data_IF_485878378831
#
_entry.id   IF_485878378831
#
_cell.length_a   1.000
_cell.length_b   1.000
_cell.length_c   1.000
_cell.angle_alpha   90.00
_cell.angle_beta   90.00
_cell.angle_gamma   90.00
#
_symmetry.space_group_name_H-M   'P 1'
#
loop_
_entity.id
_entity.type
_entity.pdbx_description
1 polymer ?
#
# COMPACT_ATOMS: atom_id res chain seq x y z
N UNK A 1 -3.58 -7.37 21.26
CA UNK A 1 -3.59 -8.30 20.47
C UNK A 1 -2.11 -9.09 19.65
N UNK A 2 -1.39 -9.72 19.62
CA UNK A 2 0.16 -10.06 19.84
C UNK A 2 0.41 -9.80 18.32
N UNK A 3 -0.26 -10.75 16.94
CA UNK A 3 -0.56 -10.35 15.94
C UNK A 3 -0.16 -9.33 14.96
N UNK A 4 -1.10 -8.19 15.54
CA UNK A 4 -0.58 -7.01 15.32
C UNK A 4 0.47 -6.29 15.44
N UNK A 5 1.10 -6.69 16.61
CA UNK A 5 2.48 -5.94 17.25
C UNK A 5 3.26 -6.69 16.03
N UNK A 6 3.43 -8.03 15.96
CA UNK A 6 4.14 -8.55 14.75
C UNK A 6 4.10 -8.03 13.96
N UNK A 7 2.89 -7.97 12.99
CA UNK A 7 2.63 -7.25 11.88
C UNK A 7 3.23 -6.15 11.66
N UNK A 8 3.04 -5.20 12.72
CA UNK A 8 3.66 -4.08 12.61
C UNK A 8 5.31 -3.90 12.86
N UNK A 9 5.63 -4.67 13.31
CA UNK A 9 7.06 -4.87 13.12
C UNK A 9 7.98 -5.34 11.98
N UNK A 10 6.85 -6.15 11.39
CA UNK A 10 7.33 -7.04 10.20
C UNK A 10 7.35 -5.51 9.30
N UNK A 11 6.38 -4.66 9.18
CA UNK A 11 5.88 -3.71 8.33
C UNK A 11 6.63 -2.47 8.50
N UNK A 12 7.22 -2.18 9.54
CA UNK A 12 8.04 -1.35 10.06
C UNK A 12 9.93 -1.94 9.08
N UNK A 13 10.24 -2.76 9.61
CA UNK A 13 10.96 -3.81 9.05
C UNK A 13 11.19 -3.61 7.46
N UNK A 14 10.04 -3.87 6.67
CA UNK A 14 10.03 -3.92 5.48
C UNK A 14 10.07 -2.36 5.16
N UNK A 15 9.61 -1.57 5.62
CA UNK A 15 9.47 -0.11 5.08
C UNK A 15 10.95 0.16 5.17
N UNK A 16 12.08 0.06 5.64
CA UNK A 16 13.26 0.16 6.12
C UNK A 16 13.96 -0.56 5.50
N UNK A 17 13.62 -1.64 5.25
CA UNK A 17 14.69 -2.67 3.93
C UNK A 17 14.31 -1.69 2.47
N UNK A 18 13.23 -1.55 2.29
CA UNK A 18 12.91 -0.56 1.18
C UNK A 18 13.11 0.79 1.21
N UNK A 19 13.46 1.40 2.13
CA UNK A 19 13.91 2.93 2.47
C UNK A 19 15.38 2.82 1.77
N UNK A 20 15.92 1.68 2.41
CA UNK A 20 17.88 1.80 1.93
C UNK A 20 17.84 1.40 0.49
N UNK A 21 17.69 0.12 0.36
CA UNK A 21 17.62 -1.00 -0.72
C UNK A 21 16.98 -0.67 -2.04
N UNK A 22 16.08 0.27 -1.92
CA UNK A 22 14.89 -0.06 -3.08
C UNK A 22 15.15 1.52 -3.66
N UNK A 23 14.77 2.46 -2.21
CA UNK A 23 14.98 3.59 -2.97
C UNK A 23 15.97 4.90 -2.82
N UNK A 24 17.13 4.04 -1.89
CA UNK A 24 18.54 4.56 -2.09
C UNK A 24 18.30 5.94 -0.59
N UNK A 25 17.47 5.78 0.25
CA UNK A 25 17.33 6.70 1.24
C UNK A 25 17.27 6.67 2.65
N UNK A 26 17.53 7.65 3.74
CA UNK A 26 17.94 6.65 4.87
C UNK A 26 16.48 6.33 5.20
N UNK A 27 17.09 5.24 6.25
CA UNK A 27 16.65 3.98 6.69
C UNK A 27 15.18 4.00 7.18
N UNK A 28 14.53 5.03 7.90
CA UNK A 28 14.08 5.31 8.50
C UNK A 28 12.71 6.48 7.88
N UNK A 29 13.20 7.18 6.14
CA UNK A 29 12.59 8.05 5.86
C UNK A 29 11.08 7.40 5.30
N UNK A 30 10.83 6.50 4.89
CA UNK A 30 9.19 5.98 4.54
C UNK A 30 8.49 5.75 6.02
N UNK A 31 9.13 5.26 6.72
CA UNK A 31 8.37 5.80 8.41
C UNK A 31 8.05 7.10 8.99
N UNK A 32 9.07 8.12 8.56
CA UNK A 32 9.05 9.36 9.27
C UNK A 32 8.07 10.05 8.73
N UNK A 33 7.72 9.48 7.01
CA UNK A 33 6.85 10.22 6.17
C UNK A 33 5.45 9.36 6.43
N UNK A 34 5.19 9.21 7.51
CA UNK A 34 4.12 8.12 8.09
C UNK A 34 3.44 6.90 7.26
N UNK A 35 4.27 6.33 6.31
CA UNK A 35 3.80 5.18 5.78
C UNK A 35 3.29 3.87 6.39
N UNK A 36 4.17 4.00 7.56
CA UNK A 36 4.19 2.72 8.46
C UNK A 36 3.38 3.18 9.97
N UNK A 37 2.57 4.23 10.01
CA UNK A 37 1.90 4.74 10.98
C UNK A 37 0.90 4.13 11.66
N UNK A 38 -0.12 3.51 11.19
CA UNK A 38 -1.24 2.78 11.46
C UNK A 38 -1.42 1.47 10.13
N UNK A 39 -2.21 0.42 11.32
CA UNK A 39 -2.37 -0.70 10.69
C UNK A 39 -3.35 -1.32 10.83
N UNK A 40 -4.39 -1.09 9.19
CA UNK A 40 -5.85 -1.73 9.59
C UNK A 40 -5.61 -3.12 8.88
N UNK A 41 -6.97 -3.81 9.39
CA UNK A 41 -7.00 -5.37 9.78
C UNK A 41 -8.19 -5.75 8.98
N UNK A 42 -8.37 -6.21 8.15
CA UNK A 42 -9.66 -6.70 6.90
C UNK A 42 -9.58 -8.20 7.43
N UNK A 43 -10.51 -8.69 8.24
CA UNK A 43 -10.75 -10.21 7.77
C UNK A 43 -11.67 -10.77 6.56
N UNK A 44 -11.17 -10.89 5.43
CA UNK A 44 -11.76 -11.83 4.31
C UNK A 44 -12.09 -12.98 4.64
N UNK A 45 -13.26 -13.69 4.18
CA UNK A 45 -13.75 -15.13 4.37
C UNK A 45 -14.50 -15.32 2.35
N UNK A 46 -13.60 -16.11 2.34
CA UNK A 46 -13.73 -16.48 0.72
C UNK A 46 -14.26 -17.66 0.63
N UNK A 47 -15.90 -18.16 0.52
CA UNK A 47 -16.57 -19.31 0.36
C UNK A 47 -16.04 -20.35 -0.60
N UNK A 48 -16.33 -21.36 -0.51
CA UNK A 48 -16.23 -22.19 -1.74
C UNK A 48 -16.82 -22.43 -2.99
N UNK A 49 -15.71 -22.30 -4.26
CA UNK A 49 -16.53 -22.22 -5.38
C UNK A 49 -15.81 -22.97 -6.32
N UNK A 50 -16.26 -23.53 -7.54
CA UNK A 50 -15.94 -24.70 -8.02
C UNK A 50 -14.87 -23.95 -8.89
N UNK A 51 -13.76 -24.20 -8.81
CA UNK A 51 -11.87 -23.92 -9.62
C UNK A 51 -11.23 -23.73 -8.43
N UNK A 52 -10.22 -24.23 -7.91
CA UNK A 52 -8.52 -24.04 -7.90
C UNK A 52 -7.76 -24.93 -7.40
N UNK A 53 -6.41 -24.52 -7.45
CA UNK A 53 -5.57 -25.65 -7.00
C UNK A 53 -4.31 -24.85 -5.21
N UNK A 54 -3.33 -25.34 -5.12
CA UNK A 54 -3.46 -25.13 -3.92
C UNK A 54 -2.72 -23.81 -3.30
N UNK A 55 -2.76 -23.58 -1.53
CA UNK A 55 -2.09 -22.29 -1.14
C UNK A 55 -1.69 -22.53 0.39
N UNK A 56 -0.45 -22.98 0.35
CA UNK A 56 -0.11 -23.01 2.06
C UNK A 56 0.78 -21.62 2.25
N UNK A 57 1.11 -22.26 3.92
CA UNK A 57 1.55 -20.88 4.66
C UNK A 57 2.21 -19.97 4.36
N UNK A 58 2.08 -18.91 3.60
CA UNK A 58 2.63 -17.80 2.88
C UNK A 58 2.24 -16.45 3.28
N UNK A 59 3.31 -15.43 3.71
CA UNK A 59 3.08 -14.19 3.52
C UNK A 59 3.10 -13.68 2.41
N UNK A 60 2.51 -12.84 1.41
CA UNK A 60 2.19 -12.30 0.62
C UNK A 60 2.77 -10.95 0.42
N UNK A 61 3.25 -9.90 0.31
CA UNK A 61 3.60 -8.25 0.62
C UNK A 61 3.62 -7.73 -0.76
N UNK A 62 2.57 -6.79 -0.83
CA UNK A 62 2.35 -5.90 -2.18
C UNK A 62 2.39 -4.39 -1.89
N UNK A 63 3.24 -4.06 -3.31
CA UNK A 63 3.20 -2.28 -2.94
C UNK A 63 2.03 -1.64 -3.03
N UNK A 64 1.40 -1.02 -2.45
CA UNK A 64 0.42 0.04 -2.56
C UNK A 64 0.21 1.36 -3.76
N UNK A 65 -0.61 2.20 -4.17
CA UNK A 65 -0.41 3.09 -4.68
C UNK A 65 0.42 4.07 -3.86
N UNK A 66 -0.03 4.70 -2.86
CA UNK A 66 0.73 5.44 -2.04
C UNK A 66 2.62 5.50 -2.20
N UNK A 67 2.61 4.30 -2.51
CA UNK A 67 4.45 4.00 -2.84
C UNK A 67 4.63 4.23 -3.84
N UNK A 68 3.64 3.56 -4.76
CA UNK A 68 4.27 3.86 -6.09
C UNK A 68 4.16 5.87 -6.37
N UNK A 69 3.75 6.64 -6.03
CA UNK A 69 3.50 7.69 -6.04
C UNK A 69 4.30 8.92 -5.41
N UNK A 70 4.98 8.25 -4.21
CA UNK A 70 5.80 8.89 -3.71
C UNK A 70 7.15 7.97 -4.19
N UNK A 71 7.08 7.14 -4.60
CA UNK A 71 8.52 6.80 -5.30
C UNK A 71 8.98 6.93 -6.72
N UNK A 72 7.98 7.90 -7.14
CA UNK A 72 7.93 8.73 -8.70
C UNK A 72 8.05 7.39 -9.48
N UNK A 73 7.24 6.21 -9.66
CA UNK A 73 7.08 4.92 -10.44
C UNK A 73 8.57 4.25 -10.33
N UNK A 74 9.15 4.64 -9.18
CA UNK A 74 10.33 2.88 -8.78
C UNK A 74 9.73 1.94 -7.90
N UNK A 75 8.81 2.23 -7.41
CA UNK A 75 8.04 1.18 -6.84
C UNK A 75 6.17 1.11 -7.82
N UNK A 76 6.05 -0.26 -7.89
CA UNK A 76 5.08 -0.42 -8.44
C UNK A 76 3.84 -0.98 -7.95
N UNK A 77 2.71 -0.49 -7.69
CA UNK A 77 1.73 -1.29 -7.48
C UNK A 77 0.70 -1.93 -8.63
N UNK A 78 0.19 -3.07 -8.35
CA UNK A 78 -0.49 -4.10 -9.46
C UNK A 78 -1.70 -3.96 -8.49
N UNK A 79 -2.44 -4.52 -9.80
CA UNK A 79 -3.86 -5.18 -9.43
C UNK A 79 -3.80 -6.51 -9.16
N UNK A 80 -4.64 -6.88 -7.92
CA UNK A 80 -4.46 -8.42 -7.03
C UNK A 80 -5.84 -9.05 -7.41
N UNK A 81 -5.95 -9.90 -7.37
CA UNK A 81 -7.68 -10.55 -7.38
C UNK A 81 -7.24 -11.60 -6.58
N UNK A 82 -8.86 -12.07 -5.60
CA UNK A 82 -8.69 -13.40 -5.09
C UNK A 82 -10.04 -14.23 -5.81
N UNK A 83 -9.38 -15.28 -6.26
CA UNK A 83 -10.67 -16.02 -6.68
C UNK A 83 -11.13 -17.26 -5.62
N UNK A 84 -12.03 -17.72 -5.68
CA UNK A 84 -12.79 -18.14 -4.75
C UNK A 84 -12.62 -20.08 -4.38
N UNK A 85 -12.13 -20.43 -4.08
CA UNK A 85 -11.61 -21.86 -3.27
C UNK A 85 -12.54 -22.81 -3.77
N UNK A 86 -12.19 -23.87 -4.31
CA UNK A 86 -13.13 -25.06 -4.24
C UNK A 86 -12.82 -26.05 -2.40
N UNK A 87 -11.57 -26.14 -2.03
CA UNK A 87 -11.18 -26.76 -1.05
C UNK A 87 -11.60 -26.70 0.49
N UNK A 88 -12.60 -25.74 0.37
CA UNK A 88 -12.73 -25.02 1.74
C UNK A 88 -12.94 -23.50 1.76
N UNK A 89 -13.64 -23.55 2.49
CA UNK A 89 -13.38 -21.58 3.00
C UNK A 89 -12.08 -21.01 3.46
N UNK A 90 -11.75 -20.07 2.62
CA UNK A 90 -10.17 -19.71 3.45
C UNK A 90 -10.58 -18.32 3.66
N UNK A 91 -9.92 -17.94 5.14
CA UNK A 91 -9.45 -17.22 5.48
C UNK A 91 -8.28 -16.19 5.31
N UNK A 92 -8.73 -14.99 4.58
CA UNK A 92 -7.31 -14.06 4.34
C UNK A 92 -7.65 -13.08 5.69
N UNK A 93 -6.48 -12.64 6.23
CA UNK A 93 -6.25 -11.29 6.83
C UNK A 93 -5.30 -10.16 6.25
N UNK A 94 -6.21 -9.61 5.90
CA UNK A 94 -5.03 -8.28 4.92
C UNK A 94 -4.88 -7.30 5.74
N UNK A 95 -4.08 -7.16 5.80
CA UNK A 95 -2.79 -5.69 6.27
C UNK A 95 -2.54 -4.85 5.77
N UNK A 96 -2.92 -3.59 5.82
CA UNK A 96 -2.56 -2.01 5.35
C UNK A 96 -2.24 -1.13 5.90
N UNK A 97 -1.12 -0.62 5.64
CA UNK A 97 -0.53 0.18 6.21
C UNK A 97 -0.91 1.55 5.61
N UNK A 98 -1.13 2.61 6.49
CA UNK A 98 -1.19 3.82 6.03
C UNK A 98 -1.47 4.85 7.53
N UNK A 99 -1.59 6.19 7.30
CA UNK A 99 -1.99 7.10 8.02
C UNK A 99 -2.96 7.14 8.70
N UNK A 100 -3.26 7.66 9.94
CA UNK A 100 -4.61 7.90 10.66
C UNK A 100 -5.03 9.22 9.93
N UNK A 101 -6.23 9.36 9.47
CA UNK A 101 -6.65 10.98 9.13
C UNK A 101 -7.64 11.68 10.50
N UNK A 102 -7.39 11.13 11.38
CA UNK A 102 -8.23 11.35 12.66
C UNK A 102 -7.03 12.11 13.65
N UNK A 103 -6.04 12.56 13.25
CA UNK A 103 -4.93 13.52 14.11
C UNK A 103 -4.70 15.11 13.58
N UNK A 104 -5.61 15.42 12.54
CA UNK A 104 -5.75 17.06 11.93
C UNK A 104 -4.26 17.23 11.39
N UNK A 105 -3.40 16.63 11.31
CA UNK A 105 -2.34 17.01 10.25
C UNK A 105 -2.55 16.46 9.31
N UNK A 106 -3.09 17.62 8.15
CA UNK A 106 -2.67 17.27 6.80
C UNK A 106 -1.57 17.28 6.08
N UNK A 107 -0.77 15.86 5.91
CA UNK A 107 0.46 15.80 5.09
C UNK A 107 -0.34 15.84 3.71
N UNK A 108 0.30 16.47 2.77
CA UNK A 108 0.74 16.36 1.03
C UNK A 108 1.81 15.00 1.08
N UNK A 109 1.32 14.03 0.30
CA UNK A 109 2.07 12.94 -0.25
C UNK A 109 2.37 13.71 -2.11
N UNK A 110 3.63 13.53 -2.06
CA UNK A 110 4.05 13.77 -3.01
C UNK A 110 5.60 12.97 -3.75
N UNK A 111 6.13 13.23 -4.82
CA UNK A 111 7.06 12.53 -5.26
C UNK A 111 8.38 13.39 -4.15
N UNK A 112 9.00 12.22 -3.59
CA UNK A 112 10.13 12.11 -2.83
C UNK A 112 11.10 13.15 -3.71
N UNK A 113 11.46 14.27 -2.76
CA UNK A 113 12.34 14.96 -3.63
C UNK A 113 13.81 14.25 -3.84
N UNK A 114 14.42 13.73 -2.75
CA UNK A 114 15.42 13.27 -3.11
C UNK A 114 15.99 12.10 -4.37
N UNK A 115 14.54 11.45 -4.52
CA UNK A 115 13.92 10.54 -5.51
C UNK A 115 13.69 11.08 -7.35
N UNK A 116 13.88 12.17 -7.67
CA UNK A 116 14.19 13.28 -8.61
C UNK A 116 15.21 13.89 -9.02
N UNK A 117 15.54 13.38 -9.92
CA UNK A 117 16.22 14.06 -11.61
C UNK A 117 15.74 14.74 -12.65
N UNK A 118 16.45 15.13 -13.49
CA UNK A 118 16.41 15.93 -14.71
C UNK A 118 15.60 14.91 -15.63
N UNK A 119 16.36 13.49 -15.66
CA UNK A 119 15.90 12.49 -16.80
C UNK A 119 14.58 11.63 -15.91
N UNK A 120 14.38 12.17 -14.70
CA UNK A 120 13.09 11.19 -13.58
C UNK A 120 12.26 12.82 -13.18
N UNK A 121 11.55 13.34 -13.61
CA UNK A 121 10.96 14.64 -13.11
C UNK A 121 10.00 13.89 -12.55
N UNK A 122 9.02 14.50 -11.57
CA UNK A 122 8.01 14.69 -11.03
C UNK A 122 6.91 13.50 -11.86
N UNK A 123 6.18 12.63 -11.86
CA UNK A 123 5.00 12.22 -12.46
C UNK A 123 3.68 12.18 -11.74
N UNK A 124 3.37 12.63 -10.83
CA UNK A 124 2.77 12.72 -9.71
C UNK A 124 2.25 14.27 -9.53
N UNK A 125 1.07 15.30 -9.21
CA UNK A 125 1.25 16.12 -8.02
C UNK A 125 0.86 15.28 -6.70
N UNK A 126 1.13 16.51 -6.00
CA UNK A 126 0.83 15.86 -4.35
C UNK A 126 -0.55 15.70 -4.22
N UNK A 127 -0.92 15.01 -3.37
CA UNK A 127 -2.44 14.61 -2.57
C UNK A 127 -2.21 14.52 -1.06
N UNK A 128 -3.41 14.84 -0.40
CA UNK A 128 -3.98 14.18 0.98
C UNK A 128 -4.49 12.58 1.09
N UNK A 129 -4.03 12.20 1.93
CA UNK A 129 -5.11 11.50 2.67
C UNK A 129 -6.17 11.39 2.62
N UNK A 130 -6.82 12.34 3.14
CA UNK A 130 -8.25 13.41 2.79
C UNK A 130 -8.88 12.63 0.87
N UNK A 131 -8.10 13.12 0.28
CA UNK A 131 -8.13 12.67 -1.22
C UNK A 131 -8.11 11.63 -1.30
N UNK A 132 -7.17 11.01 -1.29
CA UNK A 132 -7.18 9.48 -1.69
C UNK A 132 -7.99 8.30 -0.82
N UNK A 133 -8.01 8.94 0.76
CA UNK A 133 -9.69 7.96 0.75
C UNK A 133 -10.77 8.21 0.50
N UNK A 134 -10.96 9.48 -0.28
CA UNK A 134 -12.17 10.09 -0.63
C UNK A 134 -11.94 9.41 -2.12
N UNK A 135 -11.40 9.02 -3.06
CA UNK A 135 -11.50 8.55 -4.03
C UNK A 135 -11.62 6.97 -3.86
N UNK A 136 -10.61 6.51 -2.98
CA UNK A 136 -10.66 4.60 -2.78
C UNK A 136 -12.29 4.71 -2.38
N UNK A 137 -12.64 5.50 -2.12
CA UNK A 137 -14.65 4.92 -1.37
C UNK A 137 -15.61 5.22 -3.03
N UNK A 138 -15.02 6.08 -3.65
CA UNK A 138 -15.86 6.40 -4.87
C UNK A 138 -15.53 5.33 -5.91
N UNK A 139 -14.33 5.47 -6.10
CA UNK A 139 -13.98 4.45 -7.59
C UNK A 139 -13.71 3.13 -7.61
N UNK A 140 -14.78 2.38 -6.32
CA UNK A 140 -14.95 0.87 -6.55
C UNK A 140 -16.04 0.88 -7.57
N UNK A 141 -15.66 0.96 -8.90
CA UNK A 141 -16.50 0.52 -9.98
C UNK A 141 -16.53 1.52 -11.84
N UNK A 142 -15.36 2.38 -11.42
CA UNK A 142 -15.47 2.92 -12.83
C UNK A 142 -13.93 3.43 -13.38
N UNK A 143 -13.85 2.94 -14.45
CA UNK A 143 -12.87 2.30 -15.55
C UNK A 143 -11.49 3.66 -14.68
N UNK A 144 -10.54 3.23 -14.49
CA UNK A 144 -9.46 4.28 -14.43
C UNK A 144 -9.11 3.88 -12.56
N UNK A 145 -7.18 4.00 -12.06
CA UNK A 145 -6.81 3.70 -10.98
C UNK A 145 -6.66 5.05 -10.49
N UNK A 146 -6.87 5.53 -9.27
CA UNK A 146 -6.23 6.36 -8.78
C UNK A 146 -5.00 7.06 -8.89
N UNK A 147 -3.83 6.41 -9.26
CA UNK A 147 -2.66 6.78 -9.62
C UNK A 147 -2.82 7.80 -10.87
N UNK A 148 -4.05 7.63 -11.08
CA UNK A 148 -4.04 7.81 -13.02
C UNK A 148 -5.04 9.65 -12.59
N UNK A 149 -5.72 9.53 -11.74
CA UNK A 149 -6.13 10.61 -11.60
C UNK A 149 -4.84 11.64 -11.05
N UNK A 150 -3.86 11.59 -10.81
CA UNK A 150 -3.06 12.15 -10.17
C UNK A 150 -1.44 12.44 -11.09
N UNK A 151 -1.40 11.85 -12.33
CA UNK A 151 -1.00 12.15 -12.92
C UNK A 151 -0.30 13.54 -13.46
N UNK A 152 0.67 13.98 -13.72
CA UNK A 152 1.04 15.38 -14.25
C UNK A 152 0.76 15.30 -16.19
#
# INVERSE_FOLDING_TARGET
MEYSKQVMSLGITLFNLLSTESLGLNRNHLTDIDCAQTLALFGHYCPSCPQPELTLDTLVVNVGDLLQLISNDILKSVEHRVLASRLGPRILVACFFWRDTLGGRTRVYRPIEELLAEDNPPKYRGVTMKEYTSYAVRAKGVNGTFLQSLKL
#
